data_IF_394068930009
#
_entry.id   IF_394068930009
#
_cell.length_a   1.000
_cell.length_b   1.000
_cell.length_c   1.000
_cell.angle_alpha   90.00
_cell.angle_beta   90.00
_cell.angle_gamma   90.00
#
_symmetry.space_group_name_H-M   'P 1'
#
loop_
_entity.id
_entity.type
_entity.pdbx_description
1 polymer ?
#
# COMPACT_ATOMS: atom_id res chain seq x y z
N UNK A 1 -1.30 -10.38 20.64
CA UNK A 1 -1.54 -9.52 19.75
C UNK A 1 -1.24 -8.17 19.50
N UNK A 2 -0.59 -8.52 18.17
CA UNK A 2 -0.07 -7.21 17.69
C UNK A 2 -0.77 -6.22 16.94
N UNK A 3 -1.44 -5.75 17.49
CA UNK A 3 -2.55 -4.90 16.63
C UNK A 3 -1.82 -3.53 16.13
N UNK A 4 -1.83 -3.42 14.94
CA UNK A 4 -1.31 -2.44 14.09
C UNK A 4 -0.73 -2.62 12.65
N UNK A 5 -0.30 -1.61 12.07
CA UNK A 5 -0.47 -1.74 10.10
C UNK A 5 1.15 -1.13 10.19
N UNK A 6 1.69 -1.41 9.29
CA UNK A 6 2.93 -0.63 8.38
C UNK A 6 2.75 -0.70 7.02
N UNK A 7 2.55 0.81 6.45
CA UNK A 7 2.24 0.96 5.28
C UNK A 7 3.52 1.53 4.42
N UNK A 8 3.83 0.62 3.54
CA UNK A 8 4.88 1.03 2.26
C UNK A 8 4.91 2.03 1.72
N UNK A 9 5.38 3.20 1.46
CA UNK A 9 4.85 4.44 0.60
C UNK A 9 5.87 4.76 -0.43
N UNK A 10 5.41 4.83 -1.66
CA UNK A 10 6.17 5.35 -2.46
C UNK A 10 7.20 7.00 -1.79
N UNK A 11 8.45 6.50 -2.40
CA UNK A 11 9.16 7.83 -2.27
C UNK A 11 8.78 8.84 -2.71
N UNK A 12 9.54 10.44 -1.93
CA UNK A 12 8.70 11.22 -1.83
C UNK A 12 7.00 11.62 -1.34
N UNK A 13 6.22 10.78 -1.26
CA UNK A 13 5.35 10.58 0.05
C UNK A 13 4.86 11.34 0.93
N UNK A 14 4.63 12.28 0.99
CA UNK A 14 4.10 12.77 2.20
C UNK A 14 3.43 12.72 3.44
N UNK A 15 3.37 12.15 4.39
CA UNK A 15 2.87 12.09 5.29
C UNK A 15 1.92 12.96 5.60
N UNK A 16 0.32 12.91 5.51
CA UNK A 16 -0.34 14.14 6.38
C UNK A 16 -0.21 14.14 7.96
N UNK A 17 -0.18 15.91 8.59
CA UNK A 17 -0.11 15.89 9.69
C UNK A 17 -0.92 15.15 11.01
N UNK A 18 -1.87 14.88 10.22
CA UNK A 18 -3.01 14.26 11.11
C UNK A 18 -2.65 13.01 11.68
N UNK A 19 -1.70 12.17 10.69
CA UNK A 19 -1.24 10.77 11.23
C UNK A 19 0.30 11.42 11.95
N UNK A 20 1.16 12.20 10.99
CA UNK A 20 2.44 12.26 11.71
C UNK A 20 2.61 12.95 13.12
N UNK A 21 1.43 13.63 13.73
CA UNK A 21 2.16 14.44 15.23
C UNK A 21 1.01 13.60 15.93
N UNK A 22 0.33 12.15 15.63
CA UNK A 22 0.32 10.69 16.66
C UNK A 22 1.89 10.25 17.13
N UNK A 23 2.62 11.06 18.19
CA UNK A 23 4.04 10.64 18.09
C UNK A 23 4.15 9.59 18.64
N UNK A 24 2.90 8.80 20.11
CA UNK A 24 3.26 7.91 20.62
C UNK A 24 2.21 6.94 19.77
N UNK A 25 2.06 6.64 18.64
CA UNK A 25 1.80 5.67 18.14
C UNK A 25 1.67 5.42 16.74
N UNK A 26 2.86 6.10 15.88
CA UNK A 26 3.02 6.45 14.60
C UNK A 26 4.86 6.53 14.85
N UNK A 27 5.62 5.68 13.69
CA UNK A 27 6.79 5.43 13.73
C UNK A 27 6.78 5.88 11.81
N UNK A 28 8.06 7.05 11.45
CA UNK A 28 7.68 7.35 10.24
C UNK A 28 9.69 6.40 9.86
N UNK A 29 9.76 6.48 9.21
CA UNK A 29 11.27 5.92 8.33
C UNK A 29 11.59 5.38 7.00
N UNK A 30 12.42 5.31 6.96
CA UNK A 30 12.89 3.86 5.49
C UNK A 30 13.37 2.46 5.93
N UNK A 31 13.05 1.85 4.46
CA UNK A 31 13.66 0.58 4.60
C UNK A 31 13.45 0.38 2.92
N UNK A 32 14.11 -0.95 2.88
CA UNK A 32 14.59 -1.67 1.26
C UNK A 32 13.53 -2.13 1.25
N UNK A 33 12.98 -2.42 -0.08
CA UNK A 33 11.85 -3.04 -0.84
C UNK A 33 12.12 -3.38 -2.06
N UNK A 34 12.40 -4.85 -1.88
CA UNK A 34 13.31 -5.25 -3.34
C UNK A 34 14.40 -4.58 -3.81
N UNK A 35 15.57 -4.37 -2.97
CA UNK A 35 16.43 -3.01 -3.14
C UNK A 35 16.26 -1.74 -3.42
N UNK A 36 14.66 -1.10 -3.63
CA UNK A 36 14.68 -0.05 -3.76
C UNK A 36 14.73 0.74 -2.05
N UNK A 37 14.79 1.30 -1.59
CA UNK A 37 14.89 2.64 -0.57
C UNK A 37 13.26 3.39 -0.91
N UNK A 38 12.26 2.52 0.34
CA UNK A 38 11.19 3.39 0.69
C UNK A 38 10.76 3.92 1.53
N UNK A 39 10.06 4.78 1.89
CA UNK A 39 9.30 4.81 3.03
C UNK A 39 8.61 4.41 3.96
N UNK A 40 8.43 4.33 5.14
CA UNK A 40 7.33 3.37 5.82
C UNK A 40 6.49 4.33 6.79
N UNK A 41 5.31 3.98 7.30
CA UNK A 41 4.63 4.51 8.52
C UNK A 41 4.04 3.65 9.08
N UNK A 42 4.29 3.00 10.81
CA UNK A 42 3.87 2.12 11.45
C UNK A 42 2.93 2.96 12.11
N UNK A 43 1.47 2.00 12.54
CA UNK A 43 0.75 2.80 13.35
C UNK A 43 0.01 1.53 14.19
N UNK A 44 0.67 1.70 15.37
CA UNK A 44 0.55 0.99 16.81
C UNK A 44 -0.99 1.09 17.13
N UNK A 45 -1.59 -0.08 16.98
CA UNK A 45 -3.39 -0.24 17.16
C UNK A 45 -3.75 0.36 16.37
N UNK A 46 -3.42 0.96 15.21
CA UNK A 46 -4.20 1.79 13.79
C UNK A 46 -4.37 0.22 13.05
N UNK A 47 -5.92 0.59 12.32
CA UNK A 47 -6.04 0.05 11.16
C UNK A 47 -6.18 0.55 9.58
N UNK A 48 -5.80 0.50 8.74
CA UNK A 48 -6.13 0.33 7.54
C UNK A 48 -6.63 0.17 6.72
N UNK A 49 -7.69 0.83 5.68
CA UNK A 49 -8.82 0.14 4.77
C UNK A 49 -7.99 0.65 3.24
N UNK A 50 -7.63 -0.52 2.42
CA UNK A 50 -6.49 -0.73 1.25
C UNK A 50 -7.55 -0.25 0.01
N UNK A 51 -7.69 0.82 -0.76
CA UNK A 51 -8.24 0.55 -1.98
C UNK A 51 -6.84 0.19 -2.99
N UNK A 52 -7.65 -0.69 -4.10
CA UNK A 52 -6.88 -1.74 -5.43
C UNK A 52 -5.89 -0.71 -5.79
N UNK A 53 -6.14 0.52 -6.30
CA UNK A 53 -5.01 1.33 -6.55
C UNK A 53 -3.95 1.95 -5.97
N UNK A 54 -3.80 2.10 -4.65
CA UNK A 54 -2.91 2.18 -3.69
C UNK A 54 -3.50 3.68 -2.79
N UNK A 55 -4.78 3.91 -2.73
CA UNK A 55 -5.52 4.85 -1.91
C UNK A 55 -5.59 4.35 -0.56
N UNK A 56 -5.65 4.85 0.53
CA UNK A 56 -5.41 4.43 2.05
C UNK A 56 -6.19 4.95 3.01
N UNK A 57 -7.46 4.74 3.13
CA UNK A 57 -7.43 5.49 4.51
C UNK A 57 -7.14 4.25 6.04
N UNK A 58 -7.14 5.79 6.96
CA UNK A 58 -5.98 5.25 8.45
C UNK A 58 -7.38 5.36 9.28
N UNK A 59 -7.59 4.29 10.14
CA UNK A 59 -8.35 4.52 11.70
C UNK A 59 -7.32 4.91 12.62
N UNK A 60 -6.78 5.67 13.22
CA UNK A 60 -5.79 5.76 14.38
C UNK A 60 -6.33 5.17 15.71
N UNK A 61 -5.50 4.75 16.54
CA UNK A 61 -5.93 4.27 18.01
C UNK A 61 -6.81 5.55 18.69
N UNK A 62 -7.68 4.75 18.96
CA UNK A 62 -8.61 5.60 19.93
C UNK A 62 -10.12 6.37 18.99
N UNK A 63 -9.86 6.35 17.69
CA UNK A 63 -10.93 7.15 16.66
C UNK A 63 -11.86 6.50 16.00
N UNK A 64 -12.90 6.92 16.07
CA UNK A 64 -14.21 5.85 15.71
C UNK A 64 -14.47 5.46 14.52
N UNK A 65 -13.43 6.43 13.39
CA UNK A 65 -13.93 6.32 11.95
C UNK A 65 -12.37 6.39 11.01
N UNK A 66 -12.23 5.81 10.00
CA UNK A 66 -11.33 5.87 8.98
C UNK A 66 -11.55 7.25 8.05
N UNK A 67 -9.77 8.05 7.84
CA UNK A 67 -9.95 9.00 7.46
C UNK A 67 -8.74 9.13 5.69
N UNK A 68 -8.91 9.48 5.05
CA UNK A 68 -7.74 9.38 4.13
C UNK A 68 -6.80 9.74 4.25
N UNK A 69 -5.79 8.73 4.25
CA UNK A 69 -4.67 9.00 4.93
C UNK A 69 -3.36 9.39 3.42
N UNK A 70 -3.67 8.48 2.41
CA UNK A 70 -3.35 8.43 1.13
C UNK A 70 -4.04 8.70 -0.23
N UNK A 71 -3.52 8.96 -0.99
CA UNK A 71 -4.31 9.08 -2.60
C UNK A 71 -4.04 7.84 -3.20
N UNK A 72 -4.46 7.70 -4.15
CA UNK A 72 -4.14 6.50 -5.13
C UNK A 72 -2.78 6.57 -5.79
N UNK A 73 -1.83 5.62 -6.07
CA UNK A 73 -0.54 4.98 -5.97
C UNK A 73 -0.02 5.94 -5.33
N UNK A 74 -0.34 6.08 -4.30
CA UNK A 74 0.91 6.31 -2.66
C UNK A 74 1.55 5.21 -1.64
N UNK A 75 0.65 4.55 -1.68
CA UNK A 75 1.09 2.86 -0.85
C UNK A 75 1.29 1.68 -1.75
N UNK A 76 2.68 1.45 -1.33
CA UNK A 76 2.68 0.50 -2.49
C UNK A 76 2.56 -1.14 -1.47
N UNK A 77 2.61 -1.15 -0.53
CA UNK A 77 1.55 -2.47 0.80
C UNK A 77 1.21 -2.44 1.72
N UNK A 78 0.46 -2.64 2.63
CA UNK A 78 0.16 -2.48 4.02
C UNK A 78 0.72 -4.28 4.24
N UNK A 79 1.36 -3.91 5.82
CA UNK A 79 1.94 -5.15 6.30
C UNK A 79 0.97 -5.29 7.67
N UNK A 80 1.13 -5.96 8.55
CA UNK A 80 1.08 -6.06 9.74
C UNK A 80 2.18 -5.77 10.56
N UNK A 81 2.20 -5.26 12.32
CA UNK A 81 3.34 -5.12 12.37
C UNK A 81 4.58 -6.56 12.55
N UNK A 82 4.37 -7.94 12.54
CA UNK A 82 5.11 -8.81 12.16
C UNK A 82 5.59 -8.64 10.91
N UNK A 83 5.35 -8.17 9.86
CA UNK A 83 5.79 -7.75 8.73
C UNK A 83 5.18 -9.05 7.70
N UNK A 84 3.95 -9.44 8.09
CA UNK A 84 2.98 -10.72 7.13
C UNK A 84 2.59 -9.25 6.17
N UNK A 85 2.29 -9.66 4.89
CA UNK A 85 1.72 -9.35 4.07
C UNK A 85 0.40 -8.96 4.15
N UNK A 86 -0.51 -7.52 4.51
CA UNK A 86 -2.02 -7.67 4.58
C UNK A 86 -2.42 -7.47 2.88
N UNK A 87 -1.81 -6.21 2.29
CA UNK A 87 -2.23 -5.95 0.83
C UNK A 87 -1.20 -5.31 0.05
N UNK A 88 -1.40 -5.39 -0.99
CA UNK A 88 -0.31 -4.94 -1.88
C UNK A 88 -1.15 -4.30 -3.51
N UNK A 89 -0.56 -3.18 -3.87
CA UNK A 89 -0.77 -2.43 -4.99
C UNK A 89 -0.79 -2.90 -6.69
N UNK A 90 -1.66 -3.07 -7.17
CA UNK A 90 -2.21 -3.50 -8.27
C UNK A 90 -1.31 -3.41 -8.92
N UNK A 91 -0.51 -2.14 -8.93
CA UNK A 91 0.04 -1.24 -10.18
C UNK A 91 2.11 -1.41 -9.54
N UNK A 92 2.01 -2.09 -8.26
CA UNK A 92 3.59 -2.59 -7.63
C UNK A 92 3.93 -3.73 -8.35
N UNK A 93 5.34 -3.41 -9.25
CA UNK A 93 6.06 -4.27 -9.58
C UNK A 93 6.51 -5.18 -8.64
N UNK A 94 6.70 -6.49 -8.74
CA UNK A 94 7.53 -7.03 -7.22
C UNK A 94 8.99 -7.15 -7.54
N UNK A 95 9.79 -7.06 -8.94
CA UNK A 95 10.82 -7.43 -8.91
C UNK A 95 11.66 -5.81 -8.67
N UNK A 96 11.43 -4.95 -9.16
CA UNK A 96 11.60 -3.84 -9.14
C UNK A 96 10.99 -2.59 -8.06
N UNK A 97 10.01 -3.30 -7.57
CA UNK A 97 9.41 -2.18 -6.25
C UNK A 97 9.22 -1.07 -6.64
N UNK A 98 8.44 -1.01 -8.18
CA UNK A 98 8.09 0.70 -8.79
C UNK A 98 6.77 -0.01 -9.48
N UNK A 99 6.12 1.66 -8.89
CA UNK A 99 4.55 1.76 -9.37
C UNK A 99 4.31 1.78 -11.24
N UNK A 100 4.95 0.96 -11.54
CA UNK A 100 4.63 1.14 -12.99
C UNK A 100 4.30 -0.04 -13.63
N UNK A 101 3.15 -0.69 -13.29
CA UNK A 101 2.78 -1.95 -13.95
C UNK A 101 1.26 -1.33 -14.74
N UNK A 102 1.68 -1.87 -16.29
CA UNK A 102 0.71 -1.42 -17.07
C UNK A 102 -0.18 -3.03 -17.16
N UNK A 103 -1.21 -2.53 -17.23
CA UNK A 103 -2.57 -3.68 -17.64
C UNK A 103 -2.34 -4.11 -19.45
N UNK A 104 -2.10 -5.15 -19.53
CA UNK A 104 -1.76 -5.83 -21.01
C UNK A 104 -3.27 -6.18 -21.38
N UNK A 105 -3.95 -7.19 -20.28
CA UNK A 105 -5.22 -7.83 -20.82
C UNK A 105 -6.37 -7.71 -19.53
N UNK A 106 -7.59 -7.22 -19.86
CA UNK A 106 -8.55 -7.11 -18.64
C UNK A 106 -9.87 -7.76 -19.06
N UNK A 107 -10.44 -8.35 -17.68
CA UNK A 107 -11.83 -9.12 -18.66
C UNK A 107 -12.52 -8.29 -17.68
N UNK A 108 -13.49 -7.88 -18.54
CA UNK A 108 -14.88 -6.91 -17.95
C UNK A 108 -15.47 -7.23 -17.47
N UNK A 109 -16.21 -8.60 -17.15
CA UNK A 109 -16.92 -9.31 -15.99
C UNK A 109 -16.21 -9.36 -14.06
N UNK A 110 -15.19 -9.25 -14.46
CA UNK A 110 -14.16 -9.39 -12.95
C UNK A 110 -14.16 -8.66 -11.94
N UNK A 111 -14.64 -6.81 -12.78
CA UNK A 111 -14.99 -6.16 -11.45
C UNK A 111 -15.92 -6.13 -10.31
N UNK A 112 -15.69 -7.10 -9.89
CA UNK A 112 -16.59 -6.94 -8.71
C UNK A 112 -15.90 -6.48 -7.78
N UNK A 113 -16.66 -5.18 -6.91
CA UNK A 113 -16.16 -4.58 -5.62
C UNK A 113 -14.31 -4.13 -5.66
N UNK A 114 -14.11 -3.90 -6.91
CA UNK A 114 -12.74 -3.28 -7.11
C UNK A 114 -11.64 -4.37 -7.35
N UNK A 115 -11.58 -5.35 -6.94
CA UNK A 115 -11.17 -6.27 -7.30
C UNK A 115 -10.58 -6.51 -8.79
N UNK A 116 -9.83 -6.72 -9.22
CA UNK A 116 -9.58 -6.62 -10.97
C UNK A 116 -8.75 -8.02 -11.23
N UNK A 117 -9.03 -9.06 -12.08
CA UNK A 117 -8.46 -10.15 -12.43
C UNK A 117 -7.76 -9.60 -14.06
N UNK A 118 -6.51 -9.36 -13.84
CA UNK A 118 -5.76 -8.67 -15.02
C UNK A 118 -4.11 -9.24 -15.23
N UNK A 119 -3.74 -9.47 -16.54
CA UNK A 119 -2.18 -9.28 -16.29
C UNK A 119 -1.65 -7.92 -16.97
N UNK A 120 -0.52 -8.12 -16.09
CA UNK A 120 0.61 -6.62 -15.84
C UNK A 120 1.79 -6.64 -15.97
N UNK A 121 2.51 -5.76 -16.80
CA UNK A 121 3.40 -5.41 -17.51
C UNK A 121 4.63 -3.95 -16.78
N UNK A 122 5.56 -4.37 -16.13
CA UNK A 122 6.64 -3.65 -15.43
C UNK A 122 7.03 -2.77 -16.71
N UNK A 123 6.45 -1.73 -16.77
CA UNK A 123 7.09 -0.60 -18.16
C UNK A 123 8.90 -0.37 -17.32
N UNK A 124 9.22 -0.74 -16.38
CA UNK A 124 10.58 -0.39 -16.66
C UNK A 124 11.35 -1.62 -16.23
N UNK A 125 10.96 -2.70 -15.89
CA UNK A 125 12.18 -4.10 -16.07
C UNK A 125 11.46 -4.89 -16.55
N UNK A 126 9.93 -4.89 -17.36
CA UNK A 126 9.76 -5.85 -18.05
C UNK A 126 8.89 -6.99 -17.62
N UNK A 127 9.47 -7.48 -16.15
CA UNK A 127 8.76 -8.21 -15.50
C UNK A 127 7.03 -8.47 -15.34
N UNK A 128 6.24 -9.74 -15.63
CA UNK A 128 4.86 -10.24 -15.74
C UNK A 128 4.59 -10.58 -14.66
N UNK A 129 3.21 -10.27 -14.18
CA UNK A 129 2.29 -10.81 -13.37
C UNK A 129 0.90 -10.67 -13.29
N UNK A 130 0.64 -11.48 -12.85
CA UNK A 130 -1.12 -11.80 -12.90
C UNK A 130 -1.79 -11.53 -11.44
N UNK A 131 -2.65 -10.78 -11.16
CA UNK A 131 -3.28 -10.46 -9.79
C UNK A 131 -4.69 -11.28 -10.51
N UNK A 132 -5.43 -12.30 -9.43
CA UNK A 132 -6.34 -12.67 -9.29
C UNK A 132 -7.11 -12.84 -8.62
N UNK A 133 -8.74 -12.58 -8.12
CA UNK A 133 -9.64 -12.22 -7.02
C UNK A 133 -9.92 -13.62 -6.65
#
# INVERSE_FOLDING_TARGET
>A
MKNGIKLLLEPGTGVRDWVRYQTLNVEIGRERLNGRSVSFVKIRNGEAQFFPSGGVEVKMPGADEFRVAFQPRKVLEIRDLKGSLIERNHYLCTECATLTGKMENYEPSTVVAGRVNANFKCTKCGHQWEKRV
#
